data_IF_637025548020
#
_entry.id   IF_637025548020
#
_cell.length_a   1.000
_cell.length_b   1.000
_cell.length_c   1.000
_cell.angle_alpha   90.00
_cell.angle_beta   90.00
_cell.angle_gamma   90.00
#
_symmetry.space_group_name_H-M   'P 1'
#
loop_
_entity.id
_entity.type
_entity.pdbx_description
1 polymer ?
#
# COMPACT_ATOMS: atom_id res chain seq x y z
N UNK A 1 -11.75 7.10 -2.10
CA UNK A 1 -10.48 6.73 -2.04
C UNK A 1 -10.14 8.25 -1.19
N UNK A 2 -10.51 9.04 -0.60
CA UNK A 2 -10.44 10.00 0.72
C UNK A 2 -9.70 9.46 2.21
N UNK A 3 -10.93 7.99 1.98
CA UNK A 3 -10.35 6.84 3.52
C UNK A 3 -8.97 6.77 3.44
N UNK A 4 -8.14 5.90 2.32
CA UNK A 4 -6.95 5.52 2.57
C UNK A 4 -5.86 6.19 2.49
N UNK A 5 -6.06 7.69 2.20
CA UNK A 5 -5.45 9.12 2.33
C UNK A 5 -4.97 9.30 3.73
N UNK A 6 -6.18 9.19 4.58
CA UNK A 6 -6.11 10.22 5.98
C UNK A 6 -5.95 8.45 7.03
N UNK A 7 -6.65 7.25 6.76
CA UNK A 7 -6.30 6.34 8.18
C UNK A 7 -5.74 5.14 6.68
N UNK A 8 -4.70 4.52 6.29
CA UNK A 8 -4.41 3.54 5.86
C UNK A 8 -4.33 2.28 7.04
N UNK A 9 -5.41 1.19 6.51
CA UNK A 9 -5.39 0.32 8.02
C UNK A 9 -5.66 -1.44 7.32
N UNK A 10 -4.46 -0.92 5.76
CA UNK A 10 -4.29 -2.37 5.20
C UNK A 10 -3.48 -3.16 5.82
N UNK A 11 -3.57 -4.16 5.47
CA UNK A 11 -2.01 -5.58 5.78
C UNK A 11 -1.13 -5.61 5.07
N UNK A 12 0.31 -5.77 5.28
CA UNK A 12 1.50 -6.07 4.66
C UNK A 12 1.66 -7.28 3.87
N UNK A 13 1.38 -7.12 2.29
CA UNK A 13 1.73 -7.76 1.87
C UNK A 13 3.18 -8.40 1.39
N UNK A 14 2.94 -9.78 1.24
CA UNK A 14 4.57 -10.47 1.48
C UNK A 14 5.31 -10.70 0.36
N UNK A 15 5.73 -9.50 -0.24
CA UNK A 15 6.09 -9.09 -1.38
C UNK A 15 7.79 -8.18 -1.41
N UNK A 16 8.67 -8.64 -1.80
CA UNK A 16 10.24 -7.75 -1.31
C UNK A 16 10.01 -6.67 -2.74
N UNK A 17 9.93 -5.30 -2.07
CA UNK A 17 10.06 -4.39 -3.04
C UNK A 17 11.40 -3.93 -3.77
N UNK A 18 11.38 -4.44 -5.20
CA UNK A 18 12.14 -4.46 -6.27
C UNK A 18 12.49 -3.05 -6.88
N UNK A 19 11.35 -2.29 -6.95
CA UNK A 19 11.37 -1.00 -7.08
C UNK A 19 12.16 0.16 -6.63
N UNK A 20 13.17 0.54 -7.66
CA UNK A 20 14.22 1.74 -6.79
C UNK A 20 13.06 2.96 -6.23
N UNK A 21 11.97 3.40 -6.41
CA UNK A 21 11.62 4.75 -5.76
C UNK A 21 11.23 4.39 -4.88
N UNK A 22 10.64 3.00 -4.28
CA UNK A 22 10.13 2.36 -2.99
C UNK A 22 10.83 1.47 -2.50
N UNK A 23 12.41 1.79 -2.30
CA UNK A 23 13.24 0.01 -1.45
C UNK A 23 12.80 -0.38 -0.40
N UNK A 24 13.02 -1.30 -0.59
CA UNK A 24 12.29 -2.25 0.60
C UNK A 24 13.47 -1.70 1.62
N UNK A 25 14.94 -1.90 1.52
CA UNK A 25 15.87 -1.18 2.93
C UNK A 25 15.57 0.09 3.41
N UNK A 26 14.77 1.04 2.51
CA UNK A 26 14.33 2.23 3.44
C UNK A 26 13.34 1.85 4.01
N UNK A 27 12.53 0.60 3.90
CA UNK A 27 11.30 0.71 5.03
C UNK A 27 9.96 0.48 4.46
N UNK A 28 10.19 0.24 2.58
CA UNK A 28 8.86 0.54 1.99
C UNK A 28 8.17 -0.97 1.95
N UNK A 29 7.30 -1.15 1.88
CA UNK A 29 6.02 -2.36 1.77
C UNK A 29 5.25 -2.20 1.19
N UNK A 30 4.43 -3.15 0.28
CA UNK A 30 3.54 -3.23 -0.18
C UNK A 30 2.08 -3.45 0.75
N UNK A 31 1.59 -2.80 0.64
CA UNK A 31 -0.02 -3.19 1.68
C UNK A 31 -1.11 -3.77 0.43
N UNK A 32 -1.92 -4.06 1.27
CA UNK A 32 -3.58 -4.62 0.80
C UNK A 32 -4.10 -4.39 1.49
N UNK A 33 -6.09 -3.37 1.10
CA UNK A 33 -6.75 -3.43 1.88
C UNK A 33 -8.20 -3.33 1.31
N UNK A 34 -8.95 -4.08 1.53
CA UNK A 34 -10.52 -3.80 0.91
C UNK A 34 -10.70 -3.29 2.05
N UNK A 35 -11.74 -2.26 0.98
CA UNK A 35 -12.76 -0.62 1.17
C UNK A 35 -14.20 -0.87 0.96
N UNK A 36 -15.22 -1.53 1.79
CA UNK A 36 -16.49 -1.51 1.03
C UNK A 36 -16.38 -2.57 -0.03
N UNK A 37 -15.72 -3.52 -0.17
CA UNK A 37 -15.62 -4.72 -1.33
C UNK A 37 -14.81 -4.63 -2.35
N UNK A 38 -13.93 -2.92 -2.50
CA UNK A 38 -13.07 -3.21 -3.58
C UNK A 38 -12.13 -2.93 -2.75
N UNK A 39 -10.53 -4.06 -3.39
CA UNK A 39 -9.61 -4.05 -2.95
C UNK A 39 -8.43 -3.31 -3.38
N UNK A 40 -7.87 -2.82 -3.10
CA UNK A 40 -6.68 -1.66 -2.91
C UNK A 40 -5.80 -2.14 -2.34
N UNK A 41 -4.38 -2.01 -3.28
CA UNK A 41 -2.77 -2.10 -3.30
C UNK A 41 -2.60 -0.47 -2.50
N UNK A 42 -1.56 -0.24 -1.93
CA UNK A 42 -0.98 0.69 -2.01
C UNK A 42 0.94 0.74 -1.71
N UNK A 43 1.37 1.42 -1.42
CA UNK A 43 2.93 1.32 -1.22
C UNK A 43 2.96 2.28 0.19
N UNK A 44 3.58 1.76 1.33
CA UNK A 44 3.64 2.70 2.58
C UNK A 44 5.00 2.45 3.14
N UNK A 45 5.81 3.45 3.65
CA UNK A 45 6.50 3.28 4.14
C UNK A 45 6.59 3.05 5.64
N UNK A 46 7.19 2.06 6.53
CA UNK A 46 7.12 2.02 7.61
C UNK A 46 7.90 2.71 8.90
N UNK A 47 8.81 3.24 8.49
CA UNK A 47 9.41 4.26 8.94
C UNK A 47 8.57 5.30 9.00
N UNK A 48 8.45 6.49 7.94
CA UNK A 48 8.06 7.43 7.69
C UNK A 48 6.66 8.02 8.37
N UNK A 49 5.63 6.78 7.58
CA UNK A 49 4.54 6.55 7.60
C UNK A 49 3.80 7.21 6.26
N UNK A 50 4.57 7.57 5.32
CA UNK A 50 4.50 7.58 3.73
C UNK A 50 3.92 6.48 3.09
N UNK A 51 2.77 7.49 2.36
CA UNK A 51 1.94 6.44 1.42
C UNK A 51 1.99 6.65 0.05
N UNK A 52 2.13 5.95 -0.97
CA UNK A 52 2.60 6.32 -2.33
C UNK A 52 1.57 4.77 -3.27
N UNK A 53 1.45 5.42 -4.35
CA UNK A 53 1.24 4.29 -5.67
C UNK A 53 0.11 3.60 -5.09
N UNK A 54 -1.07 3.94 -5.71
CA UNK A 54 -2.64 3.57 -5.42
C UNK A 54 -3.31 2.36 -6.64
N UNK A 55 -3.46 1.41 -6.53
CA UNK A 55 -4.21 0.33 -7.38
C UNK A 55 -5.25 0.24 -7.06
N UNK A 56 -6.50 0.04 -7.65
CA UNK A 56 -7.61 -0.55 -7.52
C UNK A 56 -8.04 -1.99 -8.55
N UNK A 57 -8.04 -3.07 -7.41
CA UNK A 57 -7.94 -4.24 -8.62
C UNK A 57 -9.73 -4.12 -8.48
N UNK A 58 -9.92 -4.64 -9.45
CA UNK A 58 -11.61 -4.88 -10.02
C UNK A 58 -11.79 -6.52 -9.84
N UNK A 59 -12.26 -6.96 -8.47
CA UNK A 59 -12.70 -8.29 -8.41
C UNK A 59 -13.90 -8.29 -9.73
N UNK A 60 -13.33 -9.11 -10.94
CA UNK A 60 -14.07 -9.10 -11.51
C UNK A 60 -15.11 -10.30 -11.35
#
# INVERSE_FOLDING_TARGET
MTEVRAAPAGVRVRVTMTDARWPAAEGWVKMAQNVNGVEMYYVRDNITGAVDAFTFASAG
#
